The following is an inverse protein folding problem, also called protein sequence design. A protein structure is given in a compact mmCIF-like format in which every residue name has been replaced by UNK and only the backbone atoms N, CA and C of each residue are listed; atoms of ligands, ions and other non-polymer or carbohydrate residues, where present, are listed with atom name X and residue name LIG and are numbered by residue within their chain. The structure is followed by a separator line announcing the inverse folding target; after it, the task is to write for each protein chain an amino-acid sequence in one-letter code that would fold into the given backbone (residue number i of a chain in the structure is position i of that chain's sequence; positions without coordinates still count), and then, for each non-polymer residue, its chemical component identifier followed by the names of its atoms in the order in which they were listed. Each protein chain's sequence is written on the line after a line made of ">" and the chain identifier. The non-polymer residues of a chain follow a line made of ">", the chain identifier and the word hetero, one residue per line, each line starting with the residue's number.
data_IF_492813041050
#
_entry.id   IF_492813041050
#
_cell.length_a   1.000
_cell.length_b   1.000
_cell.length_c   1.000
_cell.angle_alpha   90.00
_cell.angle_beta   90.00
_cell.angle_gamma   90.00
#
_symmetry.space_group_name_H-M   'P 1'
#
loop_
_entity.id
_entity.type
_entity.pdbx_description
1 polymer ?
#
# COMPACT_ATOMS: atom_id res chain seq x y z
N UNK A 1 -3.33 0.55 9.79
CA UNK A 1 -4.39 1.44 8.92
C UNK A 1 -5.05 0.76 8.40
N UNK A 2 -6.33 0.79 8.37
CA UNK A 2 -7.72 -0.36 7.99
C UNK A 2 -8.50 1.43 7.29
N UNK A 3 -7.98 1.00 5.76
CA UNK A 3 -9.18 1.74 4.84
C UNK A 3 -9.89 0.94 3.64
N UNK A 4 -9.78 -0.41 4.28
CA UNK A 4 -10.59 -1.29 3.26
C UNK A 4 -11.77 -1.01 3.51
N UNK A 5 -12.87 -1.56 2.25
CA UNK A 5 -13.68 -1.50 1.74
C UNK A 5 -14.72 0.16 1.97
N UNK A 6 -13.90 1.23 0.86
CA UNK A 6 -14.53 2.06 0.65
C UNK A 6 -14.27 2.49 -0.88
N UNK A 7 -14.98 3.84 -0.63
CA UNK A 7 -14.96 4.84 -2.53
C UNK A 7 -13.84 5.09 -2.37
N UNK A 8 -12.34 4.69 -2.12
CA UNK A 8 -11.34 5.50 -2.21
C UNK A 8 -10.94 5.52 -3.37
N UNK A 9 -11.08 6.54 -4.17
CA UNK A 9 -10.27 7.22 -5.35
C UNK A 9 -8.64 7.58 -5.44
N UNK A 10 -8.31 7.54 -6.65
CA UNK A 10 -6.74 8.38 -6.82
C UNK A 10 -5.53 7.63 -6.92
N UNK A 11 -4.33 7.67 -6.12
CA UNK A 11 -2.83 6.80 -5.74
C UNK A 11 -2.93 6.87 -4.84
N UNK A 12 -2.32 5.34 -4.44
CA UNK A 12 -1.28 5.58 -2.57
C UNK A 12 -0.32 6.69 -2.87
N UNK A 13 -0.35 7.74 -1.67
CA UNK A 13 0.25 8.51 -1.81
C UNK A 13 2.22 7.96 -1.42
N UNK A 14 3.10 8.74 -2.08
CA UNK A 14 4.40 8.45 -1.46
C UNK A 14 4.51 8.49 0.05
N UNK A 15 4.20 9.75 0.52
CA UNK A 15 4.20 9.94 1.99
C UNK A 15 3.35 9.46 2.79
N UNK A 16 2.83 8.02 2.37
CA UNK A 16 1.98 6.46 3.43
C UNK A 16 3.47 5.42 3.75
N UNK A 17 4.37 5.28 3.22
CA UNK A 17 5.62 5.47 3.41
C UNK A 17 6.21 5.88 4.97
N UNK A 18 5.82 7.39 5.40
CA UNK A 18 6.48 7.55 6.12
C UNK A 18 5.68 7.32 7.45
N UNK A 19 4.86 6.49 7.27
CA UNK A 19 4.00 5.92 8.65
C UNK A 19 4.71 4.87 9.26
N UNK A 20 5.82 4.98 9.97
CA UNK A 20 7.02 4.26 10.63
C UNK A 20 6.68 2.99 11.37
N UNK A 21 5.90 3.29 12.06
CA UNK A 21 5.17 2.39 12.94
C UNK A 21 3.89 1.43 12.78
N UNK A 22 3.85 1.39 11.33
CA UNK A 22 2.42 0.95 10.46
C UNK A 22 2.81 -0.36 10.50
N UNK A 23 2.32 -1.62 11.03
CA UNK A 23 2.04 -2.69 11.49
C UNK A 23 1.19 -3.42 9.98
N UNK A 24 0.31 -3.13 9.69
CA UNK A 24 -0.94 -2.64 8.62
C UNK A 24 -1.75 -2.32 7.99
N UNK A 25 -1.17 -2.48 6.71
CA UNK A 25 -2.30 -1.61 5.53
C UNK A 25 -2.95 -2.09 4.37
N UNK A 26 -3.95 -1.87 4.74
CA UNK A 26 -5.12 -2.67 4.58
C UNK A 26 -6.32 -1.25 3.23
N UNK A 27 -5.91 -1.85 2.33
CA UNK A 27 -6.56 -0.61 1.08
C UNK A 27 -7.59 -1.67 0.01
N UNK A 28 -7.54 -3.13 0.21
CA UNK A 28 -7.86 -3.41 -0.73
C UNK A 28 -9.64 -3.16 -0.88
N UNK A 29 -10.35 -3.67 -1.76
CA UNK A 29 -11.62 -3.08 -2.29
C UNK A 29 -11.86 -1.78 -2.18
N UNK A 30 -10.95 -0.86 -3.02
CA UNK A 30 -11.38 0.73 -3.01
C UNK A 30 -11.22 0.67 -4.98
N UNK A 31 -11.58 2.11 -5.27
CA UNK A 31 -10.99 2.31 -6.50
C UNK A 31 -9.69 3.08 -6.25
N UNK A 32 -8.22 2.34 -5.97
CA UNK A 32 -6.91 3.06 -5.81
C UNK A 32 -6.49 2.65 -7.59
N UNK A 33 -6.23 3.53 -8.15
CA UNK A 33 -5.00 3.09 -9.45
C UNK A 33 -3.67 3.49 -9.26
N UNK A 34 -3.15 3.51 -10.45
CA UNK A 34 -2.06 3.42 -10.50
C UNK A 34 -1.09 2.54 -9.91
N UNK A 35 -0.06 2.88 -9.55
CA UNK A 35 1.45 2.21 -9.25
C UNK A 35 1.43 2.18 -7.44
N UNK A 36 2.14 0.84 -7.04
CA UNK A 36 2.65 0.63 -5.79
C UNK A 36 3.91 1.53 -5.40
N UNK A 37 3.68 2.37 -4.20
CA UNK A 37 4.54 3.50 -4.56
C UNK A 37 6.07 2.72 -3.69
N UNK A 38 7.22 2.47 -4.14
CA UNK A 38 8.21 1.81 -3.34
C UNK A 38 8.80 2.86 -2.38
N UNK A 39 7.93 3.69 -1.75
CA UNK A 39 8.19 4.02 0.23
C UNK A 39 7.84 2.95 0.86
N UNK A 40 6.87 2.68 0.06
CA UNK A 40 6.09 1.57 1.38
C UNK A 40 6.81 0.40 1.69
N UNK A 41 7.98 0.58 0.77
CA UNK A 41 8.78 -0.37 1.32
C UNK A 41 10.27 -0.11 2.66
N UNK A 42 9.76 1.24 2.69
CA UNK A 42 10.20 2.26 3.78
C UNK A 42 9.85 1.20 5.30
N UNK A 43 8.24 1.52 5.02
CA UNK A 43 7.70 0.96 6.77
C UNK A 43 8.36 -0.26 7.35
N UNK A 44 9.26 0.42 8.22
CA UNK A 44 10.37 -1.16 8.92
C UNK A 44 9.26 -1.77 9.37
N UNK A 45 8.13 -1.36 10.15
CA UNK A 45 7.68 -2.67 10.49
C UNK A 45 6.49 -3.09 9.89
N UNK A 46 5.99 -2.82 8.91
CA UNK A 46 5.19 -3.43 8.23
C UNK A 46 5.29 -4.74 7.59
N UNK A 47 4.49 -5.71 8.45
CA UNK A 47 4.20 -6.99 7.82
C UNK A 47 2.79 -7.94 6.99
N UNK A 48 2.09 -6.51 6.80
CA UNK A 48 1.13 -7.21 6.04
C UNK A 48 0.45 -5.78 5.18
N UNK A 49 0.29 -5.99 3.79
CA UNK A 49 0.17 -5.07 2.93
C UNK A 49 -0.72 -6.01 1.58
N UNK A 50 -2.42 -5.30 2.13
CA UNK A 50 -3.53 -5.92 0.96
C UNK A 50 -4.21 -4.82 0.30
N UNK A 51 -4.10 -5.03 -0.78
CA UNK A 51 -3.93 -3.85 -1.69
C UNK A 51 -4.71 -4.51 -3.07
N UNK A 52 -5.61 -5.64 -2.97
CA UNK A 52 -6.55 -6.39 -3.86
C UNK A 52 -7.94 -5.99 -4.30
N UNK A 53 -8.68 -6.09 -5.23
CA UNK A 53 -9.82 -5.13 -5.67
C UNK A 53 -9.62 -3.93 -5.49
N UNK A 54 -8.36 -3.42 -6.44
CA UNK A 54 -8.18 -1.88 -6.84
C UNK A 54 -8.27 -2.03 -8.30
N UNK A 55 -8.03 -0.95 -8.93
CA UNK A 55 -7.24 -0.85 -10.39
C UNK A 55 -5.92 -0.33 -10.52
N UNK A 56 -5.21 -0.89 -9.37
CA UNK A 56 -3.46 -0.90 -9.21
C UNK A 56 -3.11 -1.78 -10.57
N UNK A 57 -1.90 -1.58 -10.80
CA UNK A 57 -0.95 -1.53 -11.91
C UNK A 57 0.26 -1.44 -12.01
N UNK A 58 1.05 -1.86 -13.36
CA UNK A 58 2.76 -1.79 -12.96
C UNK A 58 2.99 -2.72 -12.00
N UNK A 59 4.31 -2.52 -11.71
CA UNK A 59 5.57 -3.81 -11.77
C UNK A 59 5.20 -3.44 -10.04
N UNK A 60 5.61 -4.94 -8.95
CA UNK A 60 5.94 -4.68 -7.46
C UNK A 60 7.18 -4.07 -7.44
N UNK A 61 7.41 -3.07 -6.89
CA UNK A 61 8.87 -2.63 -5.96
C UNK A 61 9.13 -3.95 -5.10
N UNK A 62 10.98 -3.95 -5.81
CA UNK A 62 11.59 -4.36 -5.11
C UNK A 62 11.81 -3.87 -4.01
N UNK A 63 11.76 -3.12 -3.31
CA UNK A 63 11.65 -2.36 -2.05
C UNK A 63 10.47 -3.54 -1.01
N UNK A 64 9.75 -3.92 -1.63
CA UNK A 64 8.78 -4.75 -0.70
C UNK A 64 9.22 -6.29 -0.62
N UNK A 65 10.11 -6.79 -1.27
CA UNK A 65 11.08 -8.17 -1.00
C UNK A 65 11.30 -8.18 0.72
N UNK A 66 11.14 -6.84 1.31
CA UNK A 66 11.73 -7.21 2.69
C UNK A 66 10.30 -7.94 3.92
N UNK A 67 8.75 -7.69 2.98
CA UNK A 67 7.98 -7.97 3.93
C UNK A 67 7.79 -9.63 4.34
N UNK A 68 7.68 -9.71 5.40
CA UNK A 68 7.59 -11.01 5.40
C UNK A 68 6.59 -12.33 5.46
#
# INVERSE_FOLDING_TARGET
>A
LHLDNNEISGTVPPTTGELSELQELRLDNNDLSGTIPPQLGGISWLNQLWLYSNKISGTVPSQLNNLP
#
